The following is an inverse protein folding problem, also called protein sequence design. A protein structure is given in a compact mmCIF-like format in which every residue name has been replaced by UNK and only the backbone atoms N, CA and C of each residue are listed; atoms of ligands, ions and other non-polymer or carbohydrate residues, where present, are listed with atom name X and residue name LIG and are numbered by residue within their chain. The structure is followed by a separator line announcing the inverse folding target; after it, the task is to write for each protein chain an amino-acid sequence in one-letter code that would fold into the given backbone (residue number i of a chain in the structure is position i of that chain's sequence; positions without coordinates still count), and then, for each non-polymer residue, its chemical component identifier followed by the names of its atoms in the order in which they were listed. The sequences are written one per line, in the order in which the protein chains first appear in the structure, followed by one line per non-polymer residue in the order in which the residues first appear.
data_IF_111286563547
#
_entry.id   IF_111286563547
#
_cell.length_a   1.000
_cell.length_b   1.000
_cell.length_c   1.000
_cell.angle_alpha   90.00
_cell.angle_beta   90.00
_cell.angle_gamma   90.00
#
_symmetry.space_group_name_H-M   'P 1'
#
loop_
_entity.id
_entity.type
_entity.pdbx_description
1 polymer ?
#
# COMPACT_ATOMS: atom_id res chain seq x y z
N UNK A 1 -7.34 -1.74 34.96
CA UNK A 1 -6.93 -0.74 33.62
C UNK A 1 -7.30 -1.68 32.42
N UNK A 2 -8.25 -1.61 31.70
CA UNK A 2 -8.32 -2.79 30.87
C UNK A 2 -7.96 -1.95 29.39
N UNK A 3 -7.21 -2.13 28.47
CA UNK A 3 -6.54 -2.42 27.07
C UNK A 3 -8.21 -3.06 26.29
N UNK A 4 -9.15 -2.30 25.68
CA UNK A 4 -9.56 -2.23 24.55
C UNK A 4 -8.94 -3.10 23.34
N UNK A 5 -8.67 -4.21 23.31
CA UNK A 5 -7.99 -4.65 21.85
C UNK A 5 -9.25 -4.06 20.81
N UNK A 6 -9.07 -2.88 20.64
CA UNK A 6 -9.57 -2.71 19.13
C UNK A 6 -9.43 -3.55 17.80
N UNK A 7 -10.69 -4.44 17.54
CA UNK A 7 -10.29 -5.13 17.02
C UNK A 7 -10.11 -5.04 15.44
N UNK A 8 -9.09 -4.97 14.57
CA UNK A 8 -8.47 -4.11 13.60
C UNK A 8 -8.57 -5.04 12.27
N UNK A 9 -9.78 -5.65 12.29
CA UNK A 9 -10.26 -6.20 10.77
C UNK A 9 -9.92 -5.77 9.86
N UNK A 10 -8.40 -5.88 9.37
CA UNK A 10 -8.23 -5.76 7.93
C UNK A 10 -9.03 -5.99 7.21
N UNK A 11 -10.37 -5.96 6.92
CA UNK A 11 -11.78 -6.06 5.45
C UNK A 11 -10.73 -5.58 4.42
N UNK A 12 -10.81 -6.80 3.47
CA UNK A 12 -10.80 -6.37 2.11
C UNK A 12 -11.91 -5.82 1.82
N UNK A 13 -12.03 -4.67 1.02
CA UNK A 13 -13.12 -3.52 0.42
C UNK A 13 -13.16 -3.29 -0.92
N UNK A 14 -14.05 -3.48 -1.31
CA UNK A 14 -14.75 -3.08 -2.78
C UNK A 14 -15.20 -1.34 -2.53
N UNK A 15 -14.29 -0.43 -3.30
CA UNK A 15 -14.15 0.63 -3.34
C UNK A 15 -15.07 1.07 -4.62
N UNK A 16 -15.88 1.92 -4.83
CA UNK A 16 -16.48 2.47 -6.29
C UNK A 16 -15.59 3.11 -7.15
N UNK A 17 -15.36 2.68 -8.65
CA UNK A 17 -14.72 3.39 -9.59
C UNK A 17 -14.45 4.64 -9.68
N UNK A 18 -15.40 5.49 -9.71
CA UNK A 18 -15.32 6.77 -9.59
C UNK A 18 -14.17 7.66 -8.35
N UNK A 19 -14.47 6.78 -6.96
CA UNK A 19 -13.15 7.27 -5.86
C UNK A 19 -11.81 6.61 -6.31
N UNK A 20 -12.16 5.47 -6.75
CA UNK A 20 -10.74 4.76 -7.52
C UNK A 20 -10.10 5.52 -8.10
N UNK A 21 -11.01 6.25 -9.45
CA UNK A 21 -10.34 6.99 -10.44
C UNK A 21 -9.73 8.32 -9.93
N UNK A 22 -10.40 9.07 -8.50
CA UNK A 22 -9.88 10.29 -7.73
C UNK A 22 -8.66 10.29 -7.39
N UNK A 23 -8.47 8.45 -7.06
CA UNK A 23 -7.24 8.27 -5.88
C UNK A 23 -5.76 7.89 -7.32
N UNK A 24 -6.27 7.88 -8.82
CA UNK A 24 -5.68 7.30 -9.64
C UNK A 24 -5.31 5.94 -9.83
N UNK A 25 -6.34 5.09 -9.50
CA UNK A 25 -6.53 3.47 -9.61
C UNK A 25 -7.55 3.33 -10.83
N UNK A 26 -7.54 1.85 -11.53
CA UNK A 26 -8.94 1.28 -11.82
C UNK A 26 -8.54 -0.36 -11.23
N UNK A 27 -10.10 -0.91 -10.66
CA UNK A 27 -10.04 -2.29 -10.48
C UNK A 27 -9.82 -2.77 -11.48
N UNK A 28 -8.72 -3.65 -11.46
CA UNK A 28 -8.72 -5.32 -12.54
C UNK A 28 -9.25 -6.55 -12.40
N UNK A 29 -9.73 -6.94 -10.96
CA UNK A 29 -10.57 -8.16 -10.37
C UNK A 29 -11.01 -7.32 -9.23
N UNK A 30 -12.10 -7.98 -8.87
CA UNK A 30 -13.06 -8.03 -7.32
C UNK A 30 -13.15 -9.45 -7.35
N UNK A 31 -12.76 -9.92 -6.05
CA UNK A 31 -12.36 -11.02 -5.14
C UNK A 31 -13.29 -10.86 -4.04
N UNK A 32 -14.56 -11.26 -3.71
CA UNK A 32 -15.49 -11.70 -2.57
C UNK A 32 -15.90 -9.97 -1.67
N UNK A 33 -15.50 -9.97 -0.95
CA UNK A 33 -15.67 -8.47 -0.65
C UNK A 33 -14.16 -7.52 -0.57
N UNK A 34 -13.21 -8.09 -1.60
CA UNK A 34 -12.08 -7.51 -1.92
C UNK A 34 -11.97 -7.16 -3.14
N UNK A 35 -10.68 -6.16 -3.64
CA UNK A 35 -10.80 -6.19 -5.15
C UNK A 35 -9.01 -5.29 -5.28
N UNK A 36 -8.27 -6.00 -6.31
CA UNK A 36 -7.12 -6.03 -6.97
C UNK A 36 -7.40 -4.25 -7.55
N UNK A 37 -6.63 -3.45 -7.76
CA UNK A 37 -6.55 -2.10 -8.28
C UNK A 37 -5.39 -2.26 -8.91
N UNK A 38 -5.01 -1.31 -9.94
CA UNK A 38 -3.94 -0.97 -10.42
C UNK A 38 -3.79 0.60 -11.04
N UNK A 39 -2.43 1.42 -10.92
CA UNK A 39 -2.72 2.63 -11.04
C UNK A 39 -2.89 3.19 -12.65
N UNK A 40 -3.83 3.93 -12.73
CA UNK A 40 -3.90 4.37 -14.38
C UNK A 40 -2.89 4.94 -14.97
N UNK A 41 -2.09 5.82 -14.18
CA UNK A 41 -0.89 6.09 -14.82
C UNK A 41 0.58 5.20 -14.83
N UNK A 42 1.03 4.73 -15.71
CA UNK A 42 2.29 3.47 -15.53
C UNK A 42 3.35 4.71 -15.49
N UNK A 43 4.14 4.08 -14.98
CA UNK A 43 5.65 4.29 -14.12
C UNK A 43 6.54 4.08 -15.38
N UNK A 44 7.60 4.89 -15.89
CA UNK A 44 8.17 4.86 -16.97
C UNK A 44 9.35 3.87 -16.68
N UNK A 45 9.91 2.95 -17.31
CA UNK A 45 10.46 1.88 -16.69
C UNK A 45 11.85 1.86 -17.72
N UNK A 46 12.27 1.90 -18.93
CA UNK A 46 13.08 2.79 -20.11
C UNK A 46 12.26 3.39 -21.04
N UNK A 47 13.20 3.64 -21.88
CA UNK A 47 12.74 4.23 -23.54
C UNK A 47 11.06 3.77 -24.15
N UNK A 48 11.23 2.13 -23.72
CA UNK A 48 10.06 1.78 -24.55
C UNK A 48 9.20 0.94 -23.66
N UNK A 49 9.31 0.78 -22.45
CA UNK A 49 8.65 0.30 -20.91
C UNK A 49 7.67 1.20 -20.35
N UNK A 50 6.66 0.81 -20.17
CA UNK A 50 5.74 1.70 -19.36
C UNK A 50 5.04 0.48 -18.05
N UNK A 51 5.55 0.36 -16.70
CA UNK A 51 4.94 -0.48 -15.74
C UNK A 51 3.77 -0.34 -15.44
N UNK A 52 2.54 -0.88 -15.46
CA UNK A 52 1.01 -0.65 -14.60
C UNK A 52 1.26 -1.36 -13.03
N UNK A 53 1.69 -0.94 -11.88
CA UNK A 53 1.94 -1.80 -11.09
C UNK A 53 0.45 -1.97 -10.33
N UNK A 54 0.22 -3.11 -9.69
CA UNK A 54 -1.07 -3.71 -9.33
C UNK A 54 -1.20 -3.76 -7.87
N UNK A 55 -1.76 -3.78 -7.19
CA UNK A 55 -1.95 -3.33 -5.55
C UNK A 55 -3.24 -4.43 -4.92
N UNK A 56 -3.25 -4.55 -3.80
CA UNK A 56 -4.20 -4.96 -3.26
C UNK A 56 -4.58 -3.97 -2.07
N UNK A 57 -6.11 -3.48 -2.06
CA UNK A 57 -6.47 -2.35 -1.69
C UNK A 57 -7.24 -3.16 -0.21
N UNK A 58 -6.97 -2.72 1.29
CA UNK A 58 -7.17 -2.88 2.82
C UNK A 58 -8.09 -1.52 2.96
N UNK A 59 -9.24 -1.74 4.23
CA UNK A 59 -10.17 -1.46 5.05
C UNK A 59 -9.75 -1.33 6.36
N UNK A 60 -9.61 -0.24 7.43
CA UNK A 60 -9.47 -0.53 8.52
C UNK A 60 -10.39 1.07 8.81
N UNK A 61 -11.16 0.89 9.76
CA UNK A 61 -12.56 1.89 10.41
C UNK A 61 -11.99 1.74 12.07
N UNK A 62 -11.89 3.31 12.49
CA UNK A 62 -11.68 3.40 13.62
C UNK A 62 -13.13 4.40 14.45
N UNK A 63 -12.83 4.45 15.86
CA UNK A 63 -13.99 5.20 16.30
C UNK A 63 -14.03 6.19 16.27
N UNK A 64 -13.07 7.13 15.75
CA UNK A 64 -12.67 8.61 15.36
C UNK A 64 -11.84 8.93 14.56
N UNK A 65 -11.68 10.07 13.42
CA UNK A 65 -11.19 10.38 12.91
C UNK A 65 -9.79 10.70 13.21
N UNK A 66 -9.10 10.92 14.28
CA UNK A 66 -8.18 11.21 15.00
C UNK A 66 -7.29 9.81 14.87
N UNK A 67 -7.87 8.91 15.35
CA UNK A 67 -7.54 7.37 15.70
C UNK A 67 -6.89 6.69 14.43
N UNK A 68 -7.96 7.48 13.17
CA UNK A 68 -7.37 7.12 11.80
C UNK A 68 -6.12 7.58 11.33
N UNK A 69 -6.13 8.65 11.78
CA UNK A 69 -5.15 9.75 11.55
C UNK A 69 -3.68 9.03 12.35
N UNK A 70 -3.72 8.71 13.30
CA UNK A 70 -2.90 7.93 14.53
C UNK A 70 -2.31 7.28 13.91
N UNK A 71 -2.82 5.99 13.12
CA UNK A 71 -2.32 5.22 12.57
C UNK A 71 -2.03 5.20 11.16
N UNK A 72 -2.01 5.83 10.78
CA UNK A 72 -1.73 6.47 8.86
C UNK A 72 -0.10 6.89 9.75
N UNK A 73 -0.13 7.63 10.49
CA UNK A 73 1.12 8.68 11.16
C UNK A 73 2.29 7.65 11.61
N UNK A 74 1.62 6.15 12.40
CA UNK A 74 2.28 4.64 12.78
C UNK A 74 2.80 3.66 11.55
N UNK A 75 2.02 3.82 10.67
CA UNK A 75 2.20 3.11 9.35
C UNK A 75 3.13 3.92 8.13
N UNK A 76 3.43 5.43 8.52
CA UNK A 76 4.63 6.08 7.55
C UNK A 76 5.89 5.97 8.35
N UNK A 77 5.47 5.96 9.90
CA UNK A 77 7.31 6.05 10.75
C UNK A 77 7.32 4.66 10.27
N UNK A 78 6.18 3.63 10.48
CA UNK A 78 7.05 2.40 10.42
C UNK A 78 8.02 2.20 9.26
N UNK A 79 7.68 2.79 8.47
CA UNK A 79 7.92 2.58 6.74
C UNK A 79 9.15 3.56 6.67
N UNK A 80 9.28 4.36 7.21
CA UNK A 80 10.71 5.01 7.31
C UNK A 80 11.78 4.49 6.67
N UNK A 81 12.59 3.50 7.26
CA UNK A 81 13.36 2.91 7.45
C UNK A 81 13.10 1.60 5.86
N UNK A 82 11.89 1.77 5.80
CA UNK A 82 12.09 0.98 4.50
C UNK A 82 12.66 1.20 3.04
N UNK A 83 13.28 0.45 2.54
CA UNK A 83 14.31 0.88 1.37
C UNK A 83 13.62 0.84 0.29
N UNK A 84 12.07 1.51 0.18
CA UNK A 84 10.99 1.55 -0.83
C UNK A 84 10.48 2.44 -0.51
N UNK A 85 10.47 3.54 1.27
CA UNK A 85 10.15 4.44 1.18
C UNK A 85 10.56 6.19 0.50
N UNK A 86 9.38 6.53 -0.27
CA UNK A 86 9.77 7.61 -1.15
C UNK A 86 9.27 6.96 -2.56
N UNK A 87 9.61 5.87 -3.29
CA UNK A 87 9.41 5.31 -4.19
C UNK A 87 7.69 5.41 -4.70
N UNK A 88 7.02 6.11 -5.41
CA UNK A 88 5.94 6.66 -5.14
C UNK A 88 4.85 5.43 -5.62
N UNK A 89 5.61 4.04 -5.93
CA UNK A 89 4.81 2.89 -6.69
C UNK A 89 4.68 1.77 -5.38
N UNK A 90 4.52 1.87 -4.46
CA UNK A 90 4.91 0.57 -3.81
C UNK A 90 3.78 1.04 -2.33
N UNK A 91 3.48 1.70 -1.82
CA UNK A 91 1.91 2.02 -0.91
C UNK A 91 1.46 3.35 -1.17
N UNK A 92 0.24 3.29 -0.67
CA UNK A 92 -0.53 5.26 -0.28
C UNK A 92 -1.61 4.32 0.36
N UNK A 93 -2.16 5.51 1.42
CA UNK A 93 -3.06 5.68 2.03
C UNK A 93 -3.60 6.80 2.37
N UNK A 94 -4.61 6.38 2.20
CA UNK A 94 -6.26 7.89 2.31
C UNK A 94 -6.91 7.35 3.32
N UNK A 95 -6.99 8.68 4.05
CA UNK A 95 -8.33 8.76 4.80
C UNK A 95 -9.78 9.29 4.42
N UNK A 96 -10.44 9.01 4.40
CA UNK A 96 -11.85 9.16 4.28
C UNK A 96 -12.62 9.01 5.78
N UNK A 97 -13.65 9.79 6.09
CA UNK A 97 -13.90 9.83 7.57
C UNK A 97 -13.19 9.28 8.78
N UNK A 98 -13.87 8.42 8.95
CA UNK A 98 -13.04 7.15 10.49
C UNK A 98 -12.46 6.45 9.48
N UNK A 99 -11.94 5.94 8.33
CA UNK A 99 -11.56 4.86 7.65
C UNK A 99 -10.16 5.29 7.44
N UNK A 100 -9.01 4.59 7.35
CA UNK A 100 -7.72 4.55 6.59
C UNK A 100 -7.90 3.39 5.00
N UNK A 101 -7.61 3.75 4.48
CA UNK A 101 -7.79 2.68 3.17
C UNK A 101 -6.11 2.51 2.75
N UNK A 102 -5.33 1.42 2.84
CA UNK A 102 -4.31 1.48 2.85
C UNK A 102 -4.06 0.34 1.47
N UNK A 103 -3.42 0.80 0.72
CA UNK A 103 -2.79 0.46 -0.85
C UNK A 103 -1.48 0.01 -0.78
N UNK A 104 -1.68 -1.94 -1.23
CA UNK A 104 -0.02 -2.30 -0.90
C UNK A 104 -0.14 -3.48 -1.92
N UNK A 105 1.23 -3.56 -2.44
CA UNK A 105 1.49 -4.64 -3.58
C UNK A 105 2.39 -5.49 -2.88
N UNK A 106 2.10 -6.72 -2.99
CA UNK A 106 2.45 -8.05 -3.02
C UNK A 106 4.04 -8.62 -4.10
N UNK A 107 3.85 -7.75 -4.94
CA UNK A 107 4.66 -7.50 -6.08
C UNK A 107 5.85 -6.95 -6.36
N UNK A 108 6.51 -6.93 -4.67
CA UNK A 108 7.63 -6.21 -4.39
C UNK A 108 8.89 -6.66 -5.50
N UNK A 109 8.93 -7.32 -6.02
CA UNK A 109 10.01 -8.67 -6.32
C UNK A 109 9.85 -7.97 -8.16
N UNK A 110 8.79 -7.94 -8.88
CA UNK A 110 8.46 -7.61 -10.11
C UNK A 110 8.77 -6.15 -10.59
N UNK A 111 8.79 -5.01 -9.53
CA UNK A 111 9.25 -3.61 -9.78
C UNK A 111 10.90 -3.74 -9.66
N UNK A 112 10.96 -4.64 -8.84
CA UNK A 112 12.96 -4.52 -8.32
C UNK A 112 13.59 -5.14 -9.38
N UNK A 113 13.22 -6.27 -10.54
CA UNK A 113 13.85 -7.00 -11.71
C UNK A 113 14.06 -5.49 -12.20
N UNK A 114 13.50 -4.15 -12.70
CA UNK A 114 13.86 -3.22 -13.15
C UNK A 114 14.63 -1.82 -12.43
N UNK A 115 14.65 -1.81 -11.34
CA UNK A 115 15.66 -1.09 -10.27
C UNK A 115 16.70 -1.76 -9.72
N UNK A 116 17.81 -2.20 -10.24
CA UNK A 116 18.66 -3.23 -9.85
C UNK A 116 19.49 -2.28 -8.48
N UNK A 117 19.72 -0.96 -8.32
CA UNK A 117 20.35 -1.01 -7.01
C UNK A 117 18.85 -0.48 -5.64
N UNK A 118 17.65 -0.71 -6.17
CA UNK A 118 16.38 -0.90 -4.92
C UNK A 118 16.64 -2.15 -4.10
N UNK A 119 16.99 -3.20 -5.35
CA UNK A 119 17.06 -4.69 -5.86
C UNK A 119 17.60 -4.81 -4.47
N UNK A 120 19.20 -4.92 -4.38
CA UNK A 120 20.20 -4.69 -3.93
C UNK A 120 19.80 -4.24 -2.18
N UNK A 121 19.76 -3.14 -2.37
CA UNK A 121 18.93 -2.33 -0.52
C UNK A 121 18.10 -3.36 0.03
N UNK A 122 17.36 -3.62 -0.91
CA UNK A 122 16.07 -4.64 -0.45
C UNK A 122 16.78 -6.05 0.19
N UNK A 123 17.58 -6.82 -0.66
CA UNK A 123 18.24 -7.60 -0.25
C UNK A 123 18.74 -7.83 0.78
N UNK A 124 19.41 -6.60 1.16
CA UNK A 124 20.59 -6.24 2.34
C UNK A 124 19.38 -6.25 3.70
N UNK A 125 18.53 -5.18 3.67
CA UNK A 125 16.98 -5.06 4.18
C UNK A 125 16.52 -6.34 5.19
N UNK A 126 16.62 -7.27 3.77
CA UNK A 126 15.80 -8.48 4.25
C UNK A 126 16.70 -9.58 4.95
N UNK A 127 18.14 -9.21 5.09
CA UNK A 127 18.91 -10.32 5.54
C UNK A 127 18.88 -9.48 7.00
N UNK A 128 19.25 -8.02 7.43
CA UNK A 128 19.34 -7.73 8.45
C UNK A 128 18.28 -7.78 9.38
N UNK A 129 16.93 -8.07 8.94
CA UNK A 129 15.46 -8.43 9.72
C UNK A 129 15.63 -9.93 9.71
N UNK A 130 15.75 -10.49 9.19
CA UNK A 130 15.96 -12.14 9.57
C UNK A 130 17.01 -13.05 9.79
N UNK A 131 17.93 -12.00 10.12
CA UNK A 131 19.18 -12.07 11.15
C UNK A 131 19.28 -11.07 12.35
N UNK A 132 18.43 -11.04 13.16
CA UNK A 132 18.89 -9.42 14.20
C UNK A 132 20.18 -9.74 15.46
#
# INVERSE_FOLDING_TARGET
MLCAFSNLSLAEVVVPEDVLGKWGYKTTKVRGDGQDIKRIKGERVDENQMYYPRFTLAKSCFDTPEAAMKKQKMSLESRKNDPFNGFKSHYNDFISGECLYSISTAVRATFLSYQPEVLKKYKTYVQEIRNP
#
